data_IF_889306366740
#
_entry.id   IF_889306366740
#
_cell.length_a   1.000
_cell.length_b   1.000
_cell.length_c   1.000
_cell.angle_alpha   90.00
_cell.angle_beta   90.00
_cell.angle_gamma   90.00
#
_symmetry.space_group_name_H-M   'P 1'
#
loop_
_entity.id
_entity.type
_entity.pdbx_description
1 polymer ?
#
# COMPACT_ATOMS: atom_id res chain seq x y z
N UNK A 1 18.66 4.29 0.66
CA UNK A 1 18.75 5.29 1.14
C UNK A 1 17.77 6.10 2.11
N UNK A 2 18.31 6.92 3.19
CA UNK A 2 17.11 7.63 3.47
C UNK A 2 16.93 8.35 3.75
N UNK A 3 16.07 9.71 3.37
CA UNK A 3 15.95 11.14 3.89
C UNK A 3 15.84 11.67 4.79
N UNK A 4 16.25 12.58 5.08
CA UNK A 4 15.84 13.79 6.40
C UNK A 4 14.29 14.20 6.15
N UNK A 5 13.62 14.66 6.90
CA UNK A 5 12.41 16.19 7.02
C UNK A 5 12.92 16.94 6.68
N UNK A 6 14.54 17.51 6.96
CA UNK A 6 14.92 18.59 6.84
C UNK A 6 15.41 18.77 4.93
N UNK A 7 16.01 17.62 4.87
CA UNK A 7 16.24 17.55 3.45
C UNK A 7 14.60 17.38 2.15
N UNK A 8 13.70 16.79 2.90
CA UNK A 8 12.70 16.67 2.13
C UNK A 8 12.19 18.14 2.32
N UNK A 9 11.80 18.85 3.38
CA UNK A 9 11.69 20.38 3.24
C UNK A 9 12.20 21.22 2.39
N UNK A 10 13.58 20.88 1.81
CA UNK A 10 14.57 21.20 0.51
C UNK A 10 14.46 20.93 -0.83
N UNK A 11 13.32 19.70 -1.03
CA UNK A 11 13.53 19.45 -2.23
C UNK A 11 12.34 19.91 -3.44
N UNK A 12 12.86 20.29 -4.59
CA UNK A 12 12.21 20.50 -5.80
C UNK A 12 11.09 19.15 -5.91
N UNK A 13 9.54 19.76 -6.81
CA UNK A 13 8.97 18.66 -6.32
C UNK A 13 9.08 17.49 -7.27
N UNK A 14 9.89 17.95 -8.07
CA UNK A 14 10.42 16.78 -8.75
C UNK A 14 11.25 15.38 -8.62
N UNK A 15 12.16 15.89 -7.68
CA UNK A 15 13.15 15.04 -6.48
C UNK A 15 12.23 14.70 -5.82
N UNK A 16 11.13 15.58 -4.65
CA UNK A 16 10.48 14.68 -3.85
C UNK A 16 9.87 13.22 -4.19
N UNK A 17 8.93 13.48 -5.85
CA UNK A 17 8.51 12.41 -6.38
C UNK A 17 9.15 11.67 -6.48
N UNK A 18 10.58 11.95 -7.22
CA UNK A 18 11.84 10.86 -7.34
C UNK A 18 11.88 10.16 -6.59
N UNK A 19 12.03 10.38 -5.04
CA UNK A 19 12.24 9.93 -3.75
C UNK A 19 11.11 9.35 -2.88
N UNK A 20 9.87 10.12 -3.33
CA UNK A 20 8.65 9.18 -2.22
C UNK A 20 7.17 9.05 -3.30
N UNK A 21 7.91 9.07 -4.27
CA UNK A 21 6.20 8.35 -5.36
C UNK A 21 6.30 7.30 -5.52
N UNK A 22 6.76 6.29 -5.15
CA UNK A 22 6.90 4.71 -4.99
C UNK A 22 6.28 4.59 -3.39
N UNK A 23 6.24 5.55 -2.96
CA UNK A 23 5.43 4.69 -1.24
C UNK A 23 3.58 4.26 -1.86
N UNK A 24 3.14 4.92 -2.56
CA UNK A 24 1.96 4.16 -2.70
C UNK A 24 1.84 3.57 -4.02
N UNK A 25 1.69 2.44 -4.60
CA UNK A 25 1.65 1.31 -5.66
C UNK A 25 0.94 2.20 -6.80
N UNK A 26 2.67 2.25 -7.82
CA UNK A 26 2.11 3.12 -8.74
C UNK A 26 0.88 4.30 -9.09
N UNK A 27 1.07 5.32 -7.84
CA UNK A 27 0.49 6.65 -7.78
C UNK A 27 1.46 7.48 -7.27
N UNK A 28 2.51 8.10 -7.96
CA UNK A 28 3.13 8.94 -7.94
C UNK A 28 2.31 10.47 -7.68
N UNK A 29 1.03 11.01 -8.08
CA UNK A 29 0.66 11.87 -7.93
C UNK A 29 0.49 12.32 -6.66
N UNK A 30 0.30 10.92 -5.15
CA UNK A 30 -0.15 11.49 -4.30
C UNK A 30 1.26 12.05 -3.13
N UNK A 31 2.45 11.76 -3.69
CA UNK A 31 4.06 12.64 -3.31
C UNK A 31 3.83 14.01 -3.99
N UNK A 32 3.28 13.90 -5.06
CA UNK A 32 3.03 15.09 -5.90
C UNK A 32 2.43 16.51 -5.18
N UNK A 33 0.99 15.92 -4.99
CA UNK A 33 0.23 16.87 -4.17
C UNK A 33 0.17 17.05 -2.60
N UNK A 34 1.09 16.40 -1.95
CA UNK A 34 1.54 16.04 -0.30
C UNK A 34 2.88 17.31 -0.48
N UNK A 35 3.94 16.68 -1.75
CA UNK A 35 4.60 18.25 -1.64
C UNK A 35 4.23 19.71 -1.26
N UNK A 36 2.92 20.34 -1.76
CA UNK A 36 1.97 21.71 -1.59
C UNK A 36 1.99 21.63 -0.28
N UNK A 37 1.79 20.81 0.92
CA UNK A 37 1.87 20.65 2.42
C UNK A 37 3.47 21.12 3.47
N UNK A 38 4.65 21.37 2.11
CA UNK A 38 5.78 21.30 3.07
C UNK A 38 5.32 23.22 3.77
N UNK A 39 6.17 23.69 4.67
CA UNK A 39 7.40 22.37 5.18
C UNK A 39 6.62 21.68 6.12
N UNK A 40 6.93 20.20 6.36
CA UNK A 40 6.34 19.17 7.37
C UNK A 40 7.76 19.34 8.56
N UNK A 41 7.04 19.61 9.58
CA UNK A 41 7.55 19.36 11.03
C UNK A 41 8.19 17.54 11.30
N UNK A 42 7.69 16.80 11.40
CA UNK A 42 8.29 15.73 11.49
C UNK A 42 7.51 14.57 10.62
N UNK A 43 8.05 13.67 10.58
CA UNK A 43 7.64 11.92 9.98
C UNK A 43 5.78 12.09 10.36
N UNK A 44 5.61 12.12 11.14
CA UNK A 44 4.07 12.45 11.52
C UNK A 44 3.37 13.02 10.59
N UNK A 45 3.85 14.50 10.62
CA UNK A 45 3.20 15.64 9.87
C UNK A 45 3.38 15.11 8.11
N UNK A 46 4.30 14.40 7.76
CA UNK A 46 4.59 13.79 6.25
C UNK A 46 3.23 12.83 5.92
N UNK A 47 3.40 11.93 7.08
CA UNK A 47 2.45 10.86 7.07
C UNK A 47 1.30 11.26 6.70
N UNK A 48 1.01 12.68 7.97
CA UNK A 48 -0.65 13.01 7.73
C UNK A 48 -1.04 13.16 6.31
N UNK A 49 -0.20 14.49 5.86
CA UNK A 49 0.21 15.25 4.63
C UNK A 49 -0.21 13.80 3.41
N UNK A 50 0.35 13.28 3.17
CA UNK A 50 0.03 11.60 2.23
C UNK A 50 -1.45 11.07 2.36
N UNK A 51 -1.40 10.84 3.67
CA UNK A 51 -3.07 10.05 3.77
C UNK A 51 -4.32 11.55 3.52
N UNK A 52 -3.82 12.48 4.17
CA UNK A 52 -5.20 13.35 3.32
C UNK A 52 -5.28 13.77 1.98
N UNK A 53 -4.28 13.47 1.26
CA UNK A 53 -4.39 13.51 -0.33
C UNK A 53 -5.44 12.41 -0.57
N UNK A 54 -5.30 11.01 0.00
CA UNK A 54 -6.22 9.87 -0.17
C UNK A 54 -6.84 10.65 0.40
N UNK A 55 -7.37 10.45 1.20
CA UNK A 55 -8.95 10.72 2.14
C UNK A 55 -9.71 12.05 1.16
N UNK A 56 -8.88 12.48 0.22
CA UNK A 56 -10.14 13.96 -0.40
C UNK A 56 -9.94 13.05 -2.18
N UNK A 57 -9.41 12.18 -1.95
CA UNK A 57 -9.44 11.69 -3.78
C UNK A 57 -11.04 11.35 -4.03
N UNK A 58 -11.35 11.48 -4.95
CA UNK A 58 -12.65 10.53 -5.57
C UNK A 58 -12.67 9.03 -5.47
N UNK A 59 -13.89 8.34 -5.13
CA UNK A 59 -14.42 7.05 -5.08
C UNK A 59 -13.07 6.47 -6.08
N UNK A 60 -13.45 7.05 -7.64
CA UNK A 60 -12.69 6.77 -8.70
C UNK A 60 -11.03 6.42 -9.00
N UNK A 61 -10.59 7.99 -7.90
CA UNK A 61 -8.98 7.53 -8.15
C UNK A 61 -8.67 6.61 -6.76
N UNK A 62 -9.60 6.51 -5.59
CA UNK A 62 -9.25 5.47 -4.79
C UNK A 62 -9.83 4.08 -4.84
N UNK A 63 -10.53 3.71 -6.12
CA UNK A 63 -10.65 2.61 -6.62
C UNK A 63 -9.63 2.00 -7.80
N UNK A 64 -8.85 2.94 -8.51
CA UNK A 64 -7.55 3.12 -9.36
C UNK A 64 -6.70 2.79 -8.59
N UNK A 65 -6.36 3.55 -7.33
CA UNK A 65 -5.40 3.34 -6.48
C UNK A 65 -4.94 2.18 -5.92
N UNK A 66 -6.15 1.58 -5.18
CA UNK A 66 -6.56 -0.27 -5.09
C UNK A 66 -6.31 -0.76 -5.87
N UNK A 67 -6.93 -0.59 -7.38
CA UNK A 67 -6.59 -1.57 -8.79
C UNK A 67 -5.10 -1.49 -8.99
N UNK A 68 -4.06 -0.88 -8.53
CA UNK A 68 -2.76 -0.38 -9.05
C UNK A 68 -1.93 -1.72 -8.24
N UNK A 69 -2.67 -2.27 -7.27
CA UNK A 69 -2.09 -2.92 -6.23
C UNK A 69 -1.40 -4.66 -6.82
N UNK A 70 -0.71 -5.20 -6.78
CA UNK A 70 -0.48 -6.86 -7.19
C UNK A 70 -1.17 -7.40 -6.42
N UNK A 71 -1.83 -8.85 -7.50
CA UNK A 71 -2.17 -9.66 -6.12
C UNK A 71 -1.37 -10.35 -5.33
N UNK A 72 -1.95 -10.46 -3.84
CA UNK A 72 -0.95 -11.38 -3.10
C UNK A 72 -0.23 -12.53 -3.34
N UNK A 73 0.64 -13.29 -2.96
CA UNK A 73 1.37 -14.30 -3.51
C UNK A 73 1.67 -14.62 -5.08
N UNK A 74 1.20 -13.32 -6.10
CA UNK A 74 1.31 -13.71 -7.62
C UNK A 74 2.52 -13.73 -7.89
N UNK A 75 3.03 -14.85 -8.60
CA UNK A 75 4.01 -14.80 -9.54
C UNK A 75 4.06 -13.75 -10.04
N UNK A 76 3.62 -12.66 -10.46
CA UNK A 76 3.97 -11.69 -11.33
C UNK A 76 4.87 -10.60 -11.03
N UNK A 77 5.12 -9.97 -12.25
CA UNK A 77 6.14 -8.79 -11.99
C UNK A 77 5.74 -7.74 -10.91
N UNK A 78 6.16 -7.35 -9.96
CA UNK A 78 5.80 -6.32 -8.82
C UNK A 78 7.23 -5.74 -8.81
N UNK A 79 6.58 -4.16 -8.08
CA UNK A 79 7.91 -3.59 -7.65
C UNK A 79 8.39 -3.72 -6.79
N UNK A 80 9.41 -3.40 -6.44
CA UNK A 80 10.27 -4.08 -5.23
C UNK A 80 9.90 -3.67 -3.87
N UNK A 81 9.43 -3.02 -3.35
CA UNK A 81 8.92 -2.50 -2.05
C UNK A 81 7.64 -3.76 -2.15
N UNK A 82 6.69 -3.62 -3.12
CA UNK A 82 5.98 -4.84 -2.84
C UNK A 82 6.72 -6.48 -2.35
N UNK A 83 7.72 -6.60 -3.10
CA UNK A 83 8.57 -8.45 -3.40
C UNK A 83 9.25 -8.04 -1.97
N UNK A 84 9.84 -6.92 -1.34
CA UNK A 84 9.94 -6.99 -0.20
C UNK A 84 8.94 -7.21 1.19
N UNK A 85 8.31 -6.55 0.97
CA UNK A 85 7.06 -7.08 1.84
C UNK A 85 6.16 -7.93 1.64
N UNK A 86 6.10 -8.63 0.75
CA UNK A 86 5.42 -10.25 0.66
C UNK A 86 6.71 -11.08 1.21
N UNK A 87 8.04 -10.71 0.89
CA UNK A 87 8.85 -12.18 1.09
C UNK A 87 8.85 -12.01 2.92
N UNK A 88 8.70 -11.32 3.32
CA UNK A 88 8.64 -10.69 4.95
C UNK A 88 8.07 -12.03 5.60
N UNK A 89 6.25 -12.29 5.08
CA UNK A 89 5.85 -13.39 5.66
C UNK A 89 5.80 -14.63 4.53
N UNK A 90 6.54 -14.81 4.53
CA UNK A 90 6.98 -16.34 3.36
C UNK A 90 5.74 -16.37 2.30
N UNK A 91 5.48 -15.18 1.60
CA UNK A 91 4.20 -15.82 0.71
C UNK A 91 5.09 -16.02 -1.05
N UNK A 92 6.45 -15.51 -0.34
CA UNK A 92 7.51 -16.43 -1.80
C UNK A 92 7.77 -17.80 -1.66
N UNK A 93 7.99 -18.51 -0.68
CA UNK A 93 7.95 -19.47 -0.03
C UNK A 93 6.54 -20.56 0.18
N UNK A 94 5.57 -20.23 -1.07
CA UNK A 94 3.92 -21.06 -1.06
C UNK A 94 4.46 -22.37 -1.07
N UNK A 95 4.28 -23.16 -0.48
CA UNK A 95 3.44 -24.43 -0.97
C UNK A 95 2.68 -24.61 -2.45
N UNK A 96 2.10 -25.77 -2.94
CA UNK A 96 1.64 -25.74 -4.44
C UNK A 96 0.24 -25.34 -4.13
N UNK A 97 -0.01 -26.23 -2.17
CA UNK A 97 -1.70 -26.16 -1.72
C UNK A 97 -1.88 -24.91 -1.42
N UNK A 98 -0.95 -24.04 -0.14
CA UNK A 98 -0.78 -22.76 -0.30
C UNK A 98 -1.25 -22.01 -1.05
N UNK A 99 -0.24 -21.81 -2.21
CA UNK A 99 -0.56 -21.06 -3.71
C UNK A 99 -1.57 -20.93 -4.07
N UNK A 100 -2.61 -22.54 -4.63
CA UNK A 100 -3.93 -23.04 -5.03
C UNK A 100 -4.83 -22.27 -3.93
N UNK A 101 -4.87 -22.57 -2.80
CA UNK A 101 -5.87 -21.14 -1.89
C UNK A 101 -5.56 -20.35 -2.20
N UNK A 102 -4.56 -19.43 -2.12
CA UNK A 102 -4.86 -17.78 -2.22
C UNK A 102 -4.77 -17.45 -3.73
N UNK A 103 -4.63 -18.55 -4.79
CA UNK A 103 -5.54 -17.95 -6.04
C UNK A 103 -6.61 -18.10 -5.87
N UNK A 104 -7.27 -18.97 -5.68
CA UNK A 104 -8.60 -19.06 -5.53
C UNK A 104 -9.37 -18.04 -4.31
N UNK A 105 -8.64 -17.79 -3.27
CA UNK A 105 -9.27 -16.73 -2.96
C UNK A 105 -9.45 -14.76 -3.33
N UNK A 106 -7.93 -14.95 -3.84
CA UNK A 106 -7.88 -14.10 -4.93
C UNK A 106 -8.76 -14.15 -6.29
N UNK A 107 -9.27 -14.87 -6.22
CA UNK A 107 -10.40 -14.79 -8.01
C UNK A 107 -11.81 -14.54 -7.31
N UNK A 108 -12.05 -15.20 -5.78
CA UNK A 108 -13.04 -15.56 -5.43
C UNK A 108 -13.75 -13.60 -5.16
N UNK A 109 -12.75 -13.22 -4.53
CA UNK A 109 -12.77 -11.94 -4.17
C UNK A 109 -12.56 -11.01 -5.24
N UNK A 110 -11.67 -11.49 -6.10
CA UNK A 110 -11.99 -9.90 -7.40
C UNK A 110 -13.07 -10.49 -7.91
N UNK A 111 -13.65 -11.90 -7.52
CA UNK A 111 -14.85 -11.95 -8.49
C UNK A 111 -15.71 -10.73 -8.11
N UNK A 112 -16.11 -10.89 -6.60
CA UNK A 112 -17.32 -9.84 -5.58
C UNK A 112 -16.78 -8.11 -5.99
N UNK A 113 -15.50 -7.88 -5.63
CA UNK A 113 -15.54 -6.63 -5.51
C UNK A 113 -14.34 -5.63 -5.94
N UNK A 114 -14.23 -6.55 -7.81
CA UNK A 114 -13.60 -6.19 -8.74
C UNK A 114 -11.88 -5.17 -8.62
N UNK A 115 -11.52 -5.68 -7.43
CA UNK A 115 -10.53 -5.23 -7.02
C UNK A 115 -9.06 -6.23 -6.33
N UNK A 116 -7.60 -5.91 -6.73
CA UNK A 116 -7.22 -7.21 -5.44
C UNK A 116 -7.70 -6.83 -3.92
N UNK A 117 -7.35 -8.21 -3.77
CA UNK A 117 -7.34 -8.25 -1.61
C UNK A 117 -5.96 -7.89 -1.52
N UNK A 118 -6.12 -6.36 -1.06
CA UNK A 118 -4.85 -6.00 -0.01
C UNK A 118 -4.51 -5.96 1.43
N UNK A 119 -3.30 -6.16 2.07
CA UNK A 119 -3.68 -6.37 3.42
C UNK A 119 -1.92 -5.58 3.69
N UNK A 120 -1.86 -4.89 5.10
CA UNK A 120 -0.74 -4.83 5.30
C UNK A 120 0.48 -5.76 5.70
N UNK A 121 0.51 -6.96 4.88
CA UNK A 121 1.30 -8.19 5.45
C UNK A 121 2.68 -8.45 6.27
N UNK A 122 3.34 -6.86 6.67
CA UNK A 122 4.04 -6.76 8.00
C UNK A 122 3.26 -6.88 9.43
N UNK A 123 2.47 -6.97 9.34
CA UNK A 123 1.32 -7.07 10.51
C UNK A 123 0.32 -8.23 10.38
N UNK A 124 0.61 -9.17 9.70
CA UNK A 124 0.38 -10.75 9.62
C UNK A 124 0.97 -11.99 9.46
N UNK A 125 0.62 -13.00 9.75
CA UNK A 125 1.20 -14.22 9.52
C UNK A 125 0.24 -14.98 8.29
N UNK A 126 0.24 -15.80 7.71
CA UNK A 126 -0.48 -16.50 6.22
C UNK A 126 -1.53 -17.06 7.22
N UNK A 127 -1.77 -16.66 8.58
CA UNK A 127 -3.30 -18.09 8.82
C UNK A 127 -4.22 -16.72 8.92
N UNK A 128 -3.43 -15.33 9.57
CA UNK A 128 -4.09 -14.54 9.88
C UNK A 128 -4.58 -13.89 8.55
N UNK A 129 -3.73 -13.71 7.23
CA UNK A 129 -4.25 -13.25 5.89
C UNK A 129 -5.46 -14.20 5.60
N UNK A 130 -5.36 -15.34 5.76
CA UNK A 130 -6.47 -16.60 5.21
C UNK A 130 -7.63 -16.19 5.73
N UNK A 131 -7.51 -16.09 7.36
CA UNK A 131 -8.60 -15.34 7.94
C UNK A 131 -9.14 -14.29 7.72
N UNK A 132 -8.44 -13.11 7.25
CA UNK A 132 -8.78 -11.91 6.94
C UNK A 132 -9.28 -12.14 5.50
N UNK A 133 -8.84 -12.43 4.45
CA UNK A 133 -9.96 -13.03 3.33
C UNK A 133 -11.12 -14.13 3.41
N UNK A 134 -11.41 -14.89 4.59
CA UNK A 134 -12.57 -14.86 4.68
C UNK A 134 -13.60 -14.19 5.65
N UNK A 135 -12.91 -13.46 6.78
CA UNK A 135 -13.89 -12.22 6.91
C UNK A 135 -14.40 -11.50 5.98
N UNK A 136 -13.08 -10.94 5.23
CA UNK A 136 -14.00 -9.63 4.30
C UNK A 136 -14.56 -10.11 3.10
N UNK A 137 -14.48 -11.12 2.85
CA UNK A 137 -15.30 -11.68 1.71
C UNK A 137 -16.93 -11.57 2.16
N UNK A 138 -17.02 -11.64 3.39
CA UNK A 138 -18.40 -10.83 3.83
C UNK A 138 -18.50 -9.64 4.02
N UNK A 139 -18.04 -8.67 3.41
CA UNK A 139 -18.49 -7.03 3.48
C UNK A 139 -18.92 -6.78 2.47
N UNK A 140 -19.55 -5.92 2.49
CA UNK A 140 -20.38 -4.60 1.70
C UNK A 140 -19.34 -4.26 0.93
N UNK A 141 -19.31 -4.06 -0.60
CA UNK A 141 -18.74 -3.41 -1.97
C UNK A 141 -18.02 -1.87 -1.09
N UNK A 142 -18.60 -0.87 -0.38
CA UNK A 142 -18.08 0.24 0.35
C UNK A 142 -17.62 -0.13 1.43
N UNK A 143 -17.86 -0.81 2.12
CA UNK A 143 -17.27 -1.44 3.47
C UNK A 143 -15.70 -1.85 2.96
N UNK A 144 -15.60 -2.86 1.75
CA UNK A 144 -14.56 -3.43 1.42
C UNK A 144 -13.49 -2.19 0.69
N UNK A 145 -13.92 -1.09 0.15
CA UNK A 145 -13.28 -0.26 -0.33
C UNK A 145 -12.25 0.25 0.86
N UNK A 146 -13.12 0.89 1.98
CA UNK A 146 -13.33 1.76 2.82
C UNK A 146 -11.55 0.82 3.62
N UNK A 147 -12.17 -0.67 3.64
CA UNK A 147 -10.65 -1.20 4.33
C UNK A 147 -9.41 -1.26 3.31
N UNK A 148 -9.71 -1.53 2.05
CA UNK A 148 -8.54 -1.41 1.72
C UNK A 148 -7.63 -0.42 1.95
N UNK A 149 -8.72 0.67 1.88
CA UNK A 149 -7.57 2.39 1.60
C UNK A 149 -6.92 2.41 2.90
N UNK A 150 -7.91 1.88 4.15
CA UNK A 150 -7.27 1.51 5.46
C UNK A 150 -5.89 0.89 5.20
N UNK A 151 -5.70 -0.68 4.54
CA UNK A 151 -4.61 -1.36 4.46
C UNK A 151 -3.36 -0.95 3.63
N UNK A 152 -3.95 0.23 2.85
CA UNK A 152 -2.95 0.94 1.93
C UNK A 152 -2.36 1.44 2.88
N UNK A 153 -2.72 2.42 3.39
CA UNK A 153 -2.27 3.55 4.86
C UNK A 153 -1.37 2.86 5.30
N UNK A 154 -1.87 1.93 6.00
CA UNK A 154 -0.60 1.11 6.64
C UNK A 154 1.01 0.74 6.03
N UNK A 155 0.26 0.45 4.17
CA UNK A 155 1.74 -0.28 3.92
C UNK A 155 2.28 1.06 3.43
N UNK A 156 1.65 2.15 3.54
CA UNK A 156 2.48 3.47 2.91
C UNK A 156 3.43 3.91 3.72
N UNK A 157 2.72 3.47 5.84
CA UNK A 157 3.94 3.86 6.34
C UNK A 157 4.79 3.02 6.74
N UNK A 158 4.84 2.25 6.36
CA UNK A 158 5.90 1.27 6.63
C UNK A 158 7.03 0.93 5.42
N UNK A 159 6.69 1.60 3.98
CA UNK A 159 7.48 1.72 3.18
C UNK A 159 7.92 3.47 3.25
N UNK A 160 7.18 4.52 4.05
CA UNK A 160 7.71 6.01 4.54
C UNK A 160 8.88 5.68 5.45
N UNK A 161 8.64 5.09 6.81
CA UNK A 161 9.27 4.43 7.68
C UNK A 161 10.62 3.59 7.16
N UNK A 162 10.71 3.10 6.08
CA UNK A 162 12.12 2.63 5.10
C UNK A 162 12.89 3.83 4.60
N UNK A 163 12.50 4.88 4.21
CA UNK A 163 12.65 5.96 3.16
C UNK A 163 13.06 7.30 3.72
N UNK A 164 12.24 7.71 4.97
CA UNK A 164 12.93 8.69 6.02
C UNK A 164 13.11 8.55 7.41
N UNK A 165 13.77 8.94 8.08
CA UNK A 165 14.25 9.42 9.26
C UNK A 165 14.49 10.31 9.78
N UNK A 166 13.49 10.61 11.03
CA UNK A 166 13.67 12.07 12.13
C UNK A 166 14.77 13.32 12.04
N UNK A 167 16.13 12.46 11.69
CA UNK A 167 17.10 13.13 11.61
C UNK A 167 17.95 13.47 10.35
#
# INVERSE_FOLDING_TARGET
>A
MSYSIAQLNEMKQADFVAALGAVFEDTPAIAQEAWTQRPFTDWTDLQQAMVDVVNVMTEAEQLALIRAHPDLGSKAKMAEASVQEQAGVGLDRLTPKEYDRFQTLNQAYKAKFDFPFIVAVKNHTKTSILEAFDRRLHNTPTAEVKQAIDEITQIAAFRLAALVTDA
#
